data_IF_598097321795
#
_entry.id   IF_598097321795
#
_cell.length_a   1.000
_cell.length_b   1.000
_cell.length_c   1.000
_cell.angle_alpha   90.00
_cell.angle_beta   90.00
_cell.angle_gamma   90.00
#
_symmetry.space_group_name_H-M   'P 1'
#
loop_
_entity.id
_entity.type
_entity.pdbx_description
1 polymer ?
#
# COMPACT_ATOMS: atom_id res chain seq x y z
N UNK A 1 19.38 15.68 21.52
CA UNK A 1 18.52 15.68 20.37
C UNK A 1 17.88 14.20 20.11
N UNK A 2 16.78 14.38 19.90
CA UNK A 2 16.15 12.68 19.81
C UNK A 2 16.63 11.98 18.25
N UNK A 3 17.46 11.24 18.17
CA UNK A 3 18.25 10.71 17.23
C UNK A 3 17.13 10.59 15.81
N UNK A 4 17.23 11.16 14.97
CA UNK A 4 16.65 11.07 13.74
C UNK A 4 16.19 9.79 13.41
N UNK A 5 15.11 9.03 13.33
CA UNK A 5 15.10 7.43 12.92
C UNK A 5 15.33 7.60 11.56
N UNK A 6 16.78 7.04 11.31
CA UNK A 6 16.85 6.83 9.75
C UNK A 6 16.23 5.44 8.87
N UNK A 7 15.43 5.09 9.64
CA UNK A 7 14.99 3.36 9.41
C UNK A 7 14.01 3.48 9.30
N UNK A 8 12.93 2.39 8.17
CA UNK A 8 11.96 2.22 8.59
C UNK A 8 11.01 1.33 9.78
N UNK A 9 9.88 2.12 10.06
CA UNK A 9 9.35 1.14 11.74
C UNK A 9 8.20 1.43 11.48
N UNK A 10 7.07 0.81 12.33
CA UNK A 10 5.89 0.37 12.72
C UNK A 10 5.07 1.53 12.92
N UNK A 11 4.45 2.36 13.22
CA UNK A 11 3.00 2.78 13.80
C UNK A 11 1.95 2.04 14.06
N UNK A 12 2.00 2.86 15.27
CA UNK A 12 0.35 1.75 15.79
C UNK A 12 -0.89 2.51 15.47
N UNK A 13 -1.46 2.80 14.25
CA UNK A 13 -2.76 3.60 15.11
C UNK A 13 -3.71 3.77 15.57
N UNK A 14 -3.60 2.90 16.54
CA UNK A 14 -4.47 2.83 17.66
C UNK A 14 -3.26 2.10 19.12
N UNK A 15 -4.54 1.73 19.70
CA UNK A 15 -4.10 1.21 21.14
C UNK A 15 -3.78 -0.29 20.85
N UNK A 16 -2.69 -1.06 21.03
CA UNK A 16 -2.18 -2.70 20.81
C UNK A 16 -3.65 -3.45 20.89
N UNK A 17 -3.93 -4.49 20.67
CA UNK A 17 -5.11 -5.29 21.05
C UNK A 17 -4.27 -6.64 20.68
N UNK A 18 -3.63 -7.32 21.38
CA UNK A 18 -2.57 -8.51 21.40
C UNK A 18 -3.59 -10.02 21.40
N UNK A 19 -4.87 -10.13 21.62
CA UNK A 19 -5.66 -11.03 21.27
C UNK A 19 -5.89 -11.23 19.90
N UNK A 20 -6.16 -10.04 19.18
CA UNK A 20 -6.60 -9.82 17.80
C UNK A 20 -5.71 -10.40 17.00
N UNK A 21 -6.14 -11.09 15.36
CA UNK A 21 -5.04 -11.05 14.67
C UNK A 21 -3.96 -9.79 14.36
N UNK A 22 -2.36 -9.71 14.25
CA UNK A 22 -2.13 -8.73 13.86
C UNK A 22 -2.40 -8.75 12.21
N UNK A 23 -2.18 -7.33 12.07
CA UNK A 23 -2.36 -7.05 10.31
C UNK A 23 -1.32 -5.66 10.00
N UNK A 24 -0.64 -6.58 9.17
CA UNK A 24 0.60 -5.03 9.11
C UNK A 24 0.16 -4.45 7.30
N UNK A 25 0.38 -3.40 7.46
CA UNK A 25 -0.84 -2.24 6.52
C UNK A 25 0.36 -1.90 5.60
N UNK A 26 0.65 -2.07 4.57
CA UNK A 26 1.66 -1.29 3.60
C UNK A 26 1.40 -0.13 2.89
N UNK A 27 1.09 1.10 3.25
CA UNK A 27 0.67 2.35 2.45
C UNK A 27 1.47 2.61 1.14
N UNK A 28 0.37 3.63 0.54
CA UNK A 28 0.87 3.99 -0.66
C UNK A 28 2.19 4.62 -1.07
N UNK A 29 2.22 5.43 -2.09
CA UNK A 29 4.01 6.10 -2.25
C UNK A 29 3.44 7.26 -1.41
N UNK A 30 4.12 8.16 -0.64
CA UNK A 30 4.99 9.07 0.34
C UNK A 30 3.65 8.74 1.22
N UNK A 31 2.81 8.31 1.89
CA UNK A 31 1.29 8.13 2.96
C UNK A 31 1.79 7.66 3.94
N UNK A 32 2.90 8.31 4.36
CA UNK A 32 3.12 7.54 5.59
C UNK A 32 2.91 8.39 6.64
N UNK A 33 2.06 9.49 6.17
CA UNK A 33 1.62 10.52 7.27
C UNK A 33 0.77 9.67 8.52
N UNK A 34 0.58 9.83 9.81
CA UNK A 34 0.15 9.14 10.65
C UNK A 34 -1.28 9.37 10.64
N UNK A 35 -2.18 11.19 10.86
CA UNK A 35 -2.97 10.98 10.37
C UNK A 35 -4.11 10.39 8.98
N UNK A 36 -3.19 9.94 7.82
CA UNK A 36 -3.42 9.39 6.77
C UNK A 36 -3.89 8.13 6.71
N UNK A 37 -2.72 7.49 7.33
CA UNK A 37 -2.80 6.64 7.68
C UNK A 37 -3.83 5.52 8.39
N UNK A 38 -4.22 6.69 9.56
CA UNK A 38 -5.32 6.22 10.66
C UNK A 38 -6.45 6.14 9.87
N UNK A 39 -6.92 7.18 9.19
CA UNK A 39 -8.28 7.18 8.50
C UNK A 39 -8.22 5.79 6.97
N UNK A 40 -6.93 5.43 6.49
CA UNK A 40 -7.29 4.03 5.97
C UNK A 40 -7.08 3.11 6.31
N UNK A 41 -6.68 2.45 7.56
CA UNK A 41 -6.64 1.61 8.24
C UNK A 41 -8.14 1.47 9.53
N UNK A 42 -9.06 2.45 9.34
CA UNK A 42 -9.82 2.86 10.80
C UNK A 42 -10.65 1.46 10.79
N UNK A 43 -11.16 1.41 9.49
CA UNK A 43 -12.01 0.09 8.97
C UNK A 43 -11.55 -1.06 10.15
N UNK A 44 -10.53 -1.50 9.49
CA UNK A 44 -9.30 -2.91 10.04
C UNK A 44 -9.67 -2.95 11.36
N UNK A 45 -9.09 -1.87 12.36
CA UNK A 45 -9.25 -1.91 13.59
C UNK A 45 -10.42 -2.60 14.63
N UNK A 46 -11.94 -2.78 13.85
CA UNK A 46 -12.54 -3.83 14.68
C UNK A 46 -12.07 -5.04 14.92
N UNK A 47 -11.38 -5.52 13.99
CA UNK A 47 -10.77 -6.76 14.08
C UNK A 47 -9.61 -7.22 14.36
N UNK A 48 -8.46 -6.09 14.34
CA UNK A 48 -7.16 -6.67 13.93
C UNK A 48 -6.22 -5.85 15.10
N UNK A 49 -5.08 -5.96 14.89
CA UNK A 49 -4.00 -5.23 15.80
C UNK A 49 -3.08 -4.66 14.84
N UNK A 50 -3.76 -3.34 14.31
CA UNK A 50 -2.85 -2.84 13.11
C UNK A 50 -1.41 -2.32 13.28
N UNK A 51 -0.51 -2.46 12.40
CA UNK A 51 0.98 -1.97 12.33
C UNK A 51 1.07 -1.06 11.26
N UNK A 52 0.96 -0.06 11.19
CA UNK A 52 1.29 0.87 10.01
C UNK A 52 2.35 0.84 9.58
N UNK A 53 3.59 0.47 8.04
CA UNK A 53 4.87 0.39 8.31
C UNK A 53 4.87 1.66 7.71
N UNK A 54 5.86 2.69 8.03
CA UNK A 54 6.45 3.77 8.05
C UNK A 54 7.56 4.00 7.04
N UNK A 55 7.39 4.34 5.63
CA UNK A 55 9.30 4.35 5.37
C UNK A 55 9.38 5.97 5.32
N UNK A 56 10.46 6.44 5.58
CA UNK A 56 10.72 8.26 6.43
C UNK A 56 11.58 8.28 4.95
N UNK A 57 10.86 10.21 4.61
CA UNK A 57 11.35 10.18 3.38
C UNK A 57 12.79 10.15 2.49
N UNK A 58 13.47 10.07 3.59
CA UNK A 58 15.10 10.40 3.65
C UNK A 58 15.65 8.88 3.05
N UNK A 59 15.02 7.66 3.14
CA UNK A 59 14.84 5.77 3.09
C UNK A 59 15.35 5.75 1.38
N UNK A 60 16.11 5.25 0.80
CA UNK A 60 16.67 4.93 -0.43
C UNK A 60 16.76 3.97 -0.65
N UNK A 61 15.85 3.14 0.07
CA UNK A 61 15.76 1.49 0.09
C UNK A 61 15.14 1.25 -1.23
N UNK A 62 15.90 -0.23 -1.91
CA UNK A 62 14.69 -0.51 -3.13
C UNK A 62 13.83 -1.46 -2.38
N UNK A 63 12.74 -1.80 -3.30
CA UNK A 63 11.80 -3.37 -2.73
C UNK A 63 12.22 -4.13 -1.69
N UNK A 64 13.46 -4.59 -2.31
CA UNK A 64 13.39 -5.62 -1.86
C UNK A 64 14.02 -5.47 -0.18
N UNK A 65 14.80 -4.14 -0.03
CA UNK A 65 15.35 -4.29 1.35
C UNK A 65 14.30 -3.70 2.09
N UNK A 66 13.49 -2.83 1.47
CA UNK A 66 12.15 -2.37 2.14
C UNK A 66 11.08 -3.27 2.79
N UNK A 67 10.98 -4.91 2.04
CA UNK A 67 10.58 -5.86 2.18
C UNK A 67 11.13 -6.66 3.61
N UNK A 68 12.50 -6.61 3.37
CA UNK A 68 13.43 -7.20 4.21
C UNK A 68 13.01 -6.41 6.09
N UNK A 69 13.00 -5.22 5.53
CA UNK A 69 12.94 -3.99 6.99
C UNK A 69 11.62 -4.49 7.18
N UNK A 70 10.67 -4.44 7.06
CA UNK A 70 9.39 -5.06 6.83
C UNK A 70 8.93 -5.78 7.84
N UNK A 71 9.98 -7.14 7.34
CA UNK A 71 9.72 -8.80 7.56
C UNK A 71 10.46 -8.75 8.75
N UNK A 72 11.59 -7.94 9.03
CA UNK A 72 12.19 -7.79 10.50
C UNK A 72 11.30 -7.61 11.22
N UNK A 73 10.62 -6.07 11.11
CA UNK A 73 9.53 -5.56 12.39
C UNK A 73 8.75 -6.42 12.10
N UNK A 74 7.72 -7.19 11.37
CA UNK A 74 7.01 -8.10 11.59
C UNK A 74 7.00 -9.23 12.41
N UNK A 75 8.38 -9.85 12.13
CA UNK A 75 9.00 -11.00 13.12
C UNK A 75 9.65 -10.32 14.15
N UNK A 76 9.89 -9.54 14.52
CA UNK A 76 9.66 -8.56 16.32
C UNK A 76 8.58 -8.91 17.16
N UNK A 77 7.64 -8.23 16.07
CA UNK A 77 5.86 -8.16 16.63
C UNK A 77 5.87 -9.67 17.03
N UNK A 78 6.16 -10.46 16.32
CA UNK A 78 5.94 -12.05 16.47
C UNK A 78 6.74 -12.46 17.98
N UNK A 79 7.59 -11.82 18.58
CA UNK A 79 8.79 -12.57 19.07
C UNK A 79 8.18 -13.25 20.61
N UNK A 80 7.25 -12.18 20.71
CA UNK A 80 6.53 -12.61 22.05
C UNK A 80 5.32 -13.62 21.81
N UNK A 81 4.79 -13.33 21.04
CA UNK A 81 3.04 -14.04 20.23
C UNK A 81 3.51 -14.92 18.85
N UNK A 82 4.47 -15.81 19.15
CA UNK A 82 4.85 -16.71 18.13
C UNK A 82 3.83 -17.21 17.34
N UNK A 83 2.51 -17.89 17.82
CA UNK A 83 1.77 -18.76 17.21
C UNK A 83 0.37 -17.52 16.76
N UNK A 84 0.97 -16.10 16.76
CA UNK A 84 -0.60 -15.10 16.26
C UNK A 84 -0.34 -14.84 14.65
N UNK A 85 -2.14 -14.91 14.38
CA UNK A 85 -2.08 -15.15 13.08
C UNK A 85 -1.52 -13.74 12.25
N UNK A 86 -0.81 -13.90 11.01
CA UNK A 86 -0.36 -12.83 10.65
C UNK A 86 -1.30 -12.39 9.33
N UNK A 87 -2.15 -10.86 9.01
CA UNK A 87 -2.25 -10.50 7.63
C UNK A 87 -1.47 -9.57 7.55
N UNK A 88 -1.37 -9.33 5.97
CA UNK A 88 -0.62 -8.65 5.06
C UNK A 88 -1.90 -8.01 4.27
N UNK A 89 -1.71 -6.30 4.18
CA UNK A 89 -2.47 -5.36 3.77
C UNK A 89 -1.32 -4.34 2.72
N UNK A 90 -1.37 -4.62 1.62
CA UNK A 90 -0.67 -3.34 1.14
C UNK A 90 -1.16 -2.77 0.08
N UNK A 91 -1.45 -1.18 -0.44
CA UNK A 91 -2.09 -0.63 -1.04
C UNK A 91 -0.68 0.18 -1.71
N UNK A 92 -0.97 0.40 -3.02
CA UNK A 92 -0.16 0.79 -4.44
C UNK A 92 1.48 0.27 -4.29
N UNK A 93 2.06 1.44 -4.22
CA UNK A 93 3.34 1.17 -4.05
C UNK A 93 3.84 0.27 -2.86
N UNK A 94 3.14 0.55 -1.29
CA UNK A 94 3.14 -0.58 -0.82
C UNK A 94 2.54 -2.33 -1.09
N UNK A 95 1.69 -2.20 -2.05
CA UNK A 95 1.60 -3.56 -2.80
C UNK A 95 2.43 -3.94 -3.35
N UNK A 96 3.49 -3.05 -3.76
CA UNK A 96 4.49 -3.40 -4.42
C UNK A 96 5.50 -4.40 -3.87
N UNK A 97 5.38 -3.79 -2.70
CA UNK A 97 6.36 -3.83 -0.84
C UNK A 97 5.98 -5.39 -0.36
N UNK A 98 4.55 -5.70 -0.14
CA UNK A 98 4.00 -6.51 0.06
C UNK A 98 4.07 -8.33 -1.34
N UNK A 99 4.20 -7.79 -2.32
CA UNK A 99 4.76 -8.75 -3.31
C UNK A 99 5.99 -8.95 -3.17
N UNK A 100 6.98 -8.50 -2.93
CA UNK A 100 8.71 -9.00 -1.66
C UNK A 100 8.53 -9.51 -0.74
N UNK A 101 7.72 -8.88 0.06
CA UNK A 101 7.62 -9.70 1.00
C UNK A 101 7.05 -11.12 1.32
N UNK A 102 5.92 -11.48 0.54
CA UNK A 102 5.95 -12.38 -0.45
C UNK A 102 6.78 -13.66 -1.02
N UNK A 103 8.03 -12.78 -1.66
CA UNK A 103 8.53 -13.54 -2.44
C UNK A 103 9.40 -13.74 -1.40
N UNK A 104 10.05 -13.26 -0.16
CA UNK A 104 11.12 -13.60 0.51
C UNK A 104 10.42 -14.37 1.76
N UNK A 105 9.31 -14.32 2.33
CA UNK A 105 8.85 -15.24 3.34
C UNK A 105 7.16 -15.51 2.97
N UNK A 106 7.20 -16.99 1.72
CA UNK A 106 5.63 -16.93 1.04
C UNK A 106 5.02 -17.64 2.39
N UNK A 107 5.66 -18.40 3.86
CA UNK A 107 4.80 -18.54 4.41
C UNK A 107 4.35 -18.16 6.33
N UNK A 108 4.80 -16.57 5.97
CA UNK A 108 4.46 -15.60 7.33
C UNK A 108 3.26 -15.56 7.42
N UNK A 109 2.48 -15.40 6.37
CA UNK A 109 1.08 -14.52 6.32
C UNK A 109 0.13 -14.99 6.46
N UNK A 110 -0.97 -15.16 6.99
CA UNK A 110 -2.05 -16.81 7.01
C UNK A 110 -3.02 -15.67 5.49
N UNK A 111 -3.16 -14.38 5.92
CA UNK A 111 -4.34 -14.04 4.63
C UNK A 111 -3.76 -12.41 4.04
N UNK A 112 -3.71 -12.40 2.62
CA UNK A 112 -2.88 -11.31 1.74
C UNK A 112 -4.12 -10.68 1.67
N UNK A 113 -4.18 -9.33 1.56
CA UNK A 113 -5.16 -8.13 0.61
C UNK A 113 -3.86 -7.20 -0.16
N UNK A 114 -4.46 -6.72 -1.28
CA UNK A 114 -3.81 -6.21 -2.54
C UNK A 114 -4.49 -5.03 -2.47
N UNK A 115 -4.65 -4.01 -2.58
CA UNK A 115 -5.19 -3.04 -3.07
C UNK A 115 -4.57 -1.49 -3.88
N UNK A 116 -5.18 -2.08 -5.24
CA UNK A 116 -4.65 -0.93 -6.50
C UNK A 116 -2.78 -1.00 -6.47
N UNK A 117 -2.16 -2.10 -6.79
CA UNK A 117 -0.77 -2.30 -6.23
C UNK A 117 -0.45 -1.50 -7.74
N UNK A 118 0.67 -1.22 -7.39
CA UNK A 118 1.85 -0.23 -8.38
C UNK A 118 2.56 -1.54 -9.80
N UNK A 119 2.67 -2.47 -9.15
CA UNK A 119 3.16 -3.07 -9.85
C UNK A 119 3.16 -3.48 -11.22
N UNK A 120 2.46 -3.22 -12.18
CA UNK A 120 2.12 -2.93 -13.23
C UNK A 120 2.13 -1.52 -13.98
N UNK A 121 2.92 -0.67 -12.85
CA UNK A 121 3.35 0.85 -13.89
C UNK A 121 3.99 0.53 -14.99
N UNK A 122 5.37 0.01 -15.00
CA UNK A 122 6.55 -0.31 -16.05
C UNK A 122 5.17 -0.71 -17.32
N UNK A 123 4.48 -1.34 -17.58
CA UNK A 123 3.76 -2.26 -18.58
C UNK A 123 2.86 -1.28 -19.14
N UNK A 124 2.56 -0.11 -18.19
CA UNK A 124 1.12 1.08 -18.62
C UNK A 124 2.54 2.42 -19.74
N UNK A 125 2.39 2.37 -21.30
CA UNK A 125 3.49 3.16 -21.87
C UNK A 125 3.77 4.70 -21.65
N UNK A 126 2.62 5.28 -21.31
CA UNK A 126 2.23 6.60 -20.66
C UNK A 126 2.75 6.84 -18.97
N UNK A 127 2.82 6.09 -18.25
CA UNK A 127 3.24 6.01 -17.10
C UNK A 127 4.89 5.58 -17.13
N UNK A 128 5.41 4.89 -17.63
CA UNK A 128 6.65 4.73 -17.46
C UNK A 128 7.27 5.92 -18.58
N UNK A 129 6.45 6.57 -19.53
CA UNK A 129 7.50 7.97 -20.27
C UNK A 129 7.14 9.42 -18.98
N UNK A 130 6.02 9.35 -18.36
CA UNK A 130 6.59 10.31 -17.44
C UNK A 130 6.77 9.92 -16.26
N UNK A 131 7.34 8.87 -15.69
CA UNK A 131 8.17 8.88 -14.70
C UNK A 131 9.83 9.08 -15.10
N UNK A 132 9.91 8.65 -17.02
CA UNK A 132 11.29 8.91 -16.80
C UNK A 132 11.25 10.63 -17.10
N UNK A 133 10.55 11.06 -17.39
CA UNK A 133 10.41 13.03 -17.52
C UNK A 133 10.35 13.45 -16.51
N UNK A 134 9.92 12.68 -14.91
CA UNK A 134 9.40 13.42 -14.08
C UNK A 134 11.04 14.01 -13.52
N UNK A 135 11.87 13.69 -13.63
CA UNK A 135 13.13 14.89 -13.13
C UNK A 135 13.05 15.75 -13.56
N UNK A 136 12.59 16.18 -14.85
CA UNK A 136 12.79 17.44 -15.82
C UNK A 136 11.42 18.70 -15.66
N UNK A 137 10.69 18.14 -14.76
CA UNK A 137 9.73 19.21 -13.90
C UNK A 137 10.31 19.58 -12.91
N UNK A 138 10.20 21.43 -12.75
CA UNK A 138 10.97 22.07 -12.55
C UNK A 138 10.25 22.17 -10.95
N UNK A 139 10.96 22.56 -9.59
CA UNK A 139 10.08 22.30 -8.55
C UNK A 139 9.29 23.08 -7.95
N UNK A 140 9.05 24.40 -9.25
CA UNK A 140 7.39 25.22 -8.38
C UNK A 140 6.43 24.83 -9.30
N UNK A 141 6.75 23.67 -10.11
CA UNK A 141 5.38 22.91 -10.84
C UNK A 141 5.12 22.01 -10.38
N UNK A 142 6.46 20.99 -9.51
CA UNK A 142 5.97 20.07 -8.76
C UNK A 142 5.53 21.05 -7.45
N UNK A 143 5.79 21.63 -6.64
CA UNK A 143 5.20 21.93 -5.35
C UNK A 143 3.89 22.29 -5.45
N UNK A 144 3.56 22.81 -6.64
CA UNK A 144 2.23 23.03 -7.04
C UNK A 144 0.99 22.16 -8.09
N UNK A 145 1.99 20.81 -7.93
CA UNK A 145 1.16 19.98 -8.52
C UNK A 145 0.14 19.01 -7.77
N UNK A 146 0.59 19.01 -6.03
CA UNK A 146 -0.01 18.34 -5.40
C UNK A 146 -1.49 18.81 -5.65
N UNK A 147 -1.87 19.71 -5.52
CA UNK A 147 -3.67 20.45 -5.96
C UNK A 147 -3.77 19.24 -7.38
N UNK A 148 -3.44 19.54 -8.04
CA UNK A 148 -3.88 18.92 -9.41
C UNK A 148 -4.26 17.44 -9.65
N UNK A 149 -3.12 16.88 -8.79
CA UNK A 149 -2.81 15.24 -8.54
C UNK A 149 -4.13 15.04 -8.20
N UNK A 150 -5.07 15.35 -6.99
CA UNK A 150 -5.77 15.08 -6.09
C UNK A 150 -7.03 14.36 -7.13
N UNK A 151 -7.48 14.79 -8.26
CA UNK A 151 -8.66 14.55 -9.11
C UNK A 151 -8.20 12.93 -9.80
N UNK A 152 -6.96 12.93 -9.54
CA UNK A 152 -6.61 11.57 -10.48
C UNK A 152 -6.02 10.34 -8.84
N UNK A 153 -5.84 11.25 -8.24
CA UNK A 153 -6.01 9.55 -6.86
C UNK A 153 -7.05 9.42 -6.80
N UNK A 154 -8.38 10.33 -6.47
CA UNK A 154 -9.62 9.97 -5.64
C UNK A 154 -10.46 10.63 -6.44
N UNK A 155 -11.93 10.40 -6.15
CA UNK A 155 -13.15 11.35 -6.31
C UNK A 155 -12.98 12.16 -5.69
N UNK A 156 -12.42 13.27 -5.85
CA UNK A 156 -12.49 14.51 -4.62
C UNK A 156 -14.25 14.52 -3.82
N UNK A 157 -15.34 14.19 -4.67
CA UNK A 157 -16.95 14.60 -4.46
C UNK A 157 -16.94 13.35 -3.21
N UNK A 158 -16.06 13.01 -3.16
CA UNK A 158 -15.99 11.73 -2.13
C UNK A 158 -15.37 11.89 -0.92
N UNK A 159 -14.59 12.62 -0.38
CA UNK A 159 -13.74 12.60 0.51
C UNK A 159 -14.20 13.38 1.39
N UNK A 160 -13.96 13.37 2.87
CA UNK A 160 -13.93 14.14 3.94
C UNK A 160 -12.76 15.31 3.62
N UNK A 161 -13.20 16.29 4.36
CA UNK A 161 -12.75 17.49 4.66
C UNK A 161 -10.88 17.22 5.25
N UNK A 162 -11.35 15.78 5.98
CA UNK A 162 -10.10 15.65 6.96
C UNK A 162 -9.12 14.77 5.58
N UNK A 163 -9.50 13.53 4.84
CA UNK A 163 -9.30 12.98 4.17
C UNK A 163 -8.71 13.75 2.86
N UNK A 164 -9.71 14.52 2.44
CA UNK A 164 -8.37 15.77 1.70
C UNK A 164 -7.34 16.37 2.15
N UNK A 165 -7.25 17.15 3.16
CA UNK A 165 -6.35 17.74 3.89
C UNK A 165 -5.27 16.61 4.25
N UNK A 166 -5.22 15.42 4.72
CA UNK A 166 -4.58 13.96 4.85
C UNK A 166 -3.81 14.19 3.33
N UNK A 167 -4.24 13.86 2.35
CA UNK A 167 -3.91 13.46 0.87
C UNK A 167 -2.97 14.65 0.47
N UNK A 168 -3.66 15.84 0.77
CA UNK A 168 -2.43 17.29 0.92
C UNK A 168 -1.13 17.36 0.93
N UNK A 169 -1.61 16.80 2.33
CA UNK A 169 -0.39 16.89 3.21
C UNK A 169 0.78 16.18 3.49
N UNK A 170 -0.24 15.18 2.82
CA UNK A 170 0.92 14.04 2.25
C UNK A 170 1.92 14.50 1.36
N UNK A 171 1.23 14.21 -0.01
CA UNK A 171 1.80 14.62 -1.44
C UNK A 171 2.40 16.15 -1.09
N UNK A 172 2.31 17.04 -0.74
CA UNK A 172 3.10 18.43 -0.38
C UNK A 172 4.13 18.11 0.53
N UNK A 173 4.09 17.09 1.58
CA UNK A 173 5.33 16.65 2.57
C UNK A 173 6.79 15.86 1.45
N UNK A 174 6.13 15.21 1.07
CA UNK A 174 7.15 14.54 0.19
C UNK A 174 8.24 14.81 -0.66
N UNK A 175 9.10 15.55 -0.53
CA UNK A 175 10.39 15.85 -1.34
C UNK A 175 10.65 15.14 -2.97
N UNK A 176 10.94 15.80 -4.10
CA UNK A 176 10.70 15.49 -4.94
C UNK A 176 11.61 14.66 -5.53
N UNK A 177 12.94 14.33 -5.12
CA UNK A 177 13.76 12.97 -5.11
C UNK A 177 13.26 12.00 -4.69
N UNK A 178 12.24 11.68 -3.25
CA UNK A 178 12.24 10.66 -2.61
C UNK A 178 10.89 10.35 -3.57
N UNK A 179 10.05 11.14 -4.39
CA UNK A 179 8.94 10.57 -5.50
C UNK A 179 9.65 10.45 -6.45
N UNK A 180 10.86 10.52 -7.12
CA UNK A 180 11.36 10.31 -8.34
C UNK A 180 11.92 8.66 -8.20
N UNK A 181 12.99 8.87 -7.32
CA UNK A 181 13.48 7.87 -6.46
C UNK A 181 12.16 6.45 -6.87
N UNK A 182 11.21 6.87 -6.19
CA UNK A 182 10.18 5.76 -5.82
C UNK A 182 9.20 5.53 -7.49
N UNK A 183 9.00 6.27 -7.56
CA UNK A 183 8.92 6.00 -9.11
C UNK A 183 9.41 5.28 -10.24
N UNK A 184 10.78 5.41 -9.72
CA UNK A 184 11.99 4.68 -10.67
C UNK A 184 12.07 3.31 -10.44
N UNK A 185 12.14 2.88 -8.73
CA UNK A 185 11.54 1.82 -8.30
C UNK A 185 10.63 1.19 -8.94
N UNK A 186 9.22 1.69 -8.99
CA UNK A 186 8.18 1.33 -9.48
C UNK A 186 8.03 0.72 -10.99
N UNK A 187 8.48 1.82 -11.98
CA UNK A 187 9.20 0.93 -13.06
C UNK A 187 10.08 0.31 -13.16
N UNK A 188 10.71 -0.03 -12.59
CA UNK A 188 12.08 -0.99 -12.13
C UNK A 188 11.00 -2.43 -11.60
N UNK A 189 9.79 -2.57 -10.97
CA UNK A 189 9.55 -3.14 -9.99
C UNK A 189 9.36 -4.56 -10.96
N UNK A 190 9.65 -5.70 -10.49
CA UNK A 190 9.45 -7.38 -10.94
C UNK A 190 8.90 -8.14 -9.81
N UNK A 191 8.13 -9.20 -10.41
CA UNK A 191 7.78 -10.50 -9.58
C UNK A 191 8.22 -11.73 -10.13
N UNK A 192 8.89 -12.32 -9.34
CA UNK A 192 9.03 -14.14 -9.61
C UNK A 192 7.57 -14.45 -9.71
N UNK A 193 6.83 -15.10 -10.74
CA UNK A 193 5.56 -15.37 -11.04
C UNK A 193 5.67 -17.07 -10.68
N UNK A 194 6.65 -17.98 -10.58
CA UNK A 194 6.85 -19.38 -9.67
C UNK A 194 6.81 -19.43 -8.70
N UNK A 195 7.72 -18.54 -7.70
CA UNK A 195 7.28 -17.94 -6.61
C UNK A 195 6.13 -17.84 -5.83
N UNK A 196 5.13 -17.06 -6.50
CA UNK A 196 4.15 -16.43 -6.37
C UNK A 196 2.98 -17.80 -6.54
N UNK A 197 2.99 -18.12 -7.37
CA UNK A 197 2.31 -19.55 -7.78
C UNK A 197 2.31 -20.54 -7.08
N UNK A 198 3.47 -20.22 -6.18
CA UNK A 198 3.52 -21.31 -4.93
C UNK A 198 2.72 -20.69 -3.67
N UNK A 199 2.38 -19.16 -3.72
CA UNK A 199 1.26 -19.04 -2.42
C UNK A 199 0.36 -19.73 -2.14
N UNK A 200 0.12 -20.48 -1.60
CA UNK A 200 -1.25 -21.07 -1.26
C UNK A 200 -2.50 -20.34 0.09
N UNK A 201 -1.90 -19.24 0.60
CA UNK A 201 -3.00 -18.95 1.62
C UNK A 201 -3.42 -17.84 0.20
N UNK A 202 -5.14 -17.68 0.82
CA UNK A 202 -6.22 -16.63 0.16
C UNK A 202 -5.70 -15.81 0.29
N UNK A 203 -5.58 -15.16 -0.91
CA UNK A 203 -5.03 -13.44 -1.07
C UNK A 203 -6.53 -12.41 -1.52
N UNK A 204 -6.72 -11.37 -1.36
CA UNK A 204 -8.05 -10.83 -1.65
C UNK A 204 -7.29 -9.37 -2.91
N UNK A 205 -7.29 -9.29 -3.73
CA UNK A 205 -7.25 -8.48 -4.96
C UNK A 205 -8.37 -7.31 -4.71
N UNK A 206 -8.42 -6.17 -3.83
CA UNK A 206 -8.79 -4.91 -4.29
C UNK A 206 -8.84 -4.04 -5.49
N UNK A 207 -10.01 -3.68 -6.36
CA UNK A 207 -9.20 -3.03 -7.36
C UNK A 207 -10.31 -1.89 -7.94
N UNK A 208 -10.11 -0.98 -7.83
CA UNK A 208 -10.65 0.43 -8.12
C UNK A 208 -10.93 0.53 -9.96
N UNK A 209 -12.40 0.96 -10.03
CA UNK A 209 -12.62 0.69 -11.58
C UNK A 209 -12.44 1.99 -12.04
N UNK A 210 -12.34 3.56 -11.26
CA UNK A 210 -12.28 4.81 -11.50
C UNK A 210 -11.07 4.98 -11.22
N UNK A 211 -9.70 4.17 -11.15
CA UNK A 211 -8.73 4.20 -11.10
C UNK A 211 -7.64 5.17 -12.43
N UNK A 212 -7.93 6.30 -12.40
CA UNK A 212 -6.96 7.00 -12.82
C UNK A 212 -5.26 7.30 -13.23
N UNK A 213 -4.77 6.50 -12.30
CA UNK A 213 -3.46 6.80 -12.25
C UNK A 213 -3.17 5.44 -12.65
N UNK A 214 -3.43 4.00 -12.11
CA UNK A 214 -3.27 2.61 -12.60
C UNK A 214 -4.60 1.94 -13.15
N UNK A 215 -4.21 1.11 -14.14
CA UNK A 215 -5.40 0.19 -14.51
C UNK A 215 -5.30 -0.84 -13.48
N UNK A 216 -5.57 -0.83 -12.00
CA UNK A 216 -5.92 -1.61 -11.50
C UNK A 216 -6.47 -3.06 -11.38
N UNK A 217 -7.93 -2.31 -12.27
CA UNK A 217 -8.85 -3.42 -12.21
C UNK A 217 -8.04 -4.79 -13.04
N UNK A 218 -7.00 -4.34 -14.25
CA UNK A 218 -6.57 -5.37 -15.11
C UNK A 218 -5.34 -5.65 -14.91
N UNK A 219 -4.67 -4.91 -13.30
CA UNK A 219 -3.68 -5.70 -12.85
C UNK A 219 -3.87 -6.35 -11.69
N UNK A 220 -5.01 -6.17 -11.19
CA UNK A 220 -5.76 -7.16 -10.35
C UNK A 220 -6.03 -8.53 -10.60
N UNK A 221 -6.54 -8.78 -11.69
CA UNK A 221 -6.51 -9.93 -12.95
C UNK A 221 -5.72 -10.57 -13.19
N UNK A 222 -4.42 -9.31 -13.85
CA UNK A 222 -3.38 -10.00 -13.83
C UNK A 222 -2.70 -11.03 -12.85
N UNK A 223 -2.37 -10.49 -11.29
CA UNK A 223 -2.15 -11.02 -10.20
C UNK A 223 -2.87 -12.42 -9.66
N UNK A 224 -4.39 -12.38 -10.27
CA UNK A 224 -4.90 -13.58 -9.67
C UNK A 224 -4.93 -14.65 -11.02
N UNK A 225 -4.65 -14.43 -11.76
CA UNK A 225 -3.99 -15.26 -12.88
C UNK A 225 -2.60 -16.28 -12.29
N UNK A 226 -1.96 -15.58 -11.38
CA UNK A 226 -0.86 -15.86 -11.06
C UNK A 226 -1.12 -16.59 -9.46
N UNK A 227 -2.14 -16.13 -8.27
CA UNK A 227 -2.10 -17.06 -7.27
C UNK A 227 -2.86 -17.78 -7.18
N UNK A 228 -2.78 -19.01 -6.80
CA UNK A 228 -3.79 -20.37 -6.67
C UNK A 228 -5.27 -19.72 -6.08
N UNK A 229 -5.07 -18.88 -5.13
CA UNK A 229 -6.26 -18.92 -4.52
C UNK A 229 -6.50 -17.40 -4.04
N UNK A 230 -6.41 -17.02 -5.22
CA UNK A 230 -7.36 -15.24 -5.46
C UNK A 230 -8.46 -14.96 -5.75
N UNK A 231 -9.45 -13.93 -5.39
CA UNK A 231 -10.72 -13.47 -4.81
C UNK A 231 -10.18 -11.84 -5.66
N UNK A 232 -10.85 -11.55 -6.84
CA UNK A 232 -10.83 -10.15 -6.88
C UNK A 232 -12.49 -9.33 -6.49
N UNK A 233 -11.89 -8.32 -5.92
CA UNK A 233 -13.30 -7.36 -5.56
C UNK A 233 -12.71 -6.05 -6.52
N UNK A 234 -14.10 -5.50 -7.46
CA UNK A 234 -14.05 -4.33 -8.32
C UNK A 234 -14.99 -3.71 -7.43
N UNK A 235 -14.15 -1.92 -6.95
CA UNK A 235 -14.58 -1.17 -6.76
C UNK A 235 -15.00 -0.39 -7.68
N UNK A 236 -16.51 0.27 -8.28
CA UNK A 236 -17.32 0.43 -8.90
C UNK A 236 -16.88 1.83 -9.35
N UNK A 237 -17.28 2.63 -8.07
CA UNK A 237 -16.90 3.99 -8.20
C UNK A 237 -15.78 4.71 -7.44
N UNK A 238 -14.52 4.06 -6.78
CA UNK A 238 -13.67 4.14 -6.58
C UNK A 238 -12.46 4.98 -7.08
N UNK A 239 -11.56 5.49 -6.75
CA UNK A 239 -10.57 6.17 -7.27
C UNK A 239 -8.87 5.24 -6.49
N UNK A 240 -7.98 5.96 -7.11
CA UNK A 240 -6.46 4.83 -6.41
C UNK A 240 -6.67 4.85 -5.08
N UNK A 241 -6.75 6.38 -4.41
CA UNK A 241 -6.94 6.05 -3.43
C UNK A 241 -8.52 5.81 -2.57
N UNK A 242 -8.70 4.53 -2.55
CA UNK A 242 -10.06 3.99 -2.03
C UNK A 242 -9.87 4.06 -0.86
N UNK A 243 -9.16 3.87 -0.06
CA UNK A 243 -8.67 3.25 1.47
C UNK A 243 -9.63 4.70 2.13
N UNK A 244 -9.07 6.08 1.59
CA UNK A 244 -9.76 7.04 2.07
C UNK A 244 -10.75 7.87 2.21
N UNK A 245 -11.69 7.21 0.98
CA UNK A 245 -12.89 7.15 0.55
C UNK A 245 -13.85 6.54 2.03
N UNK A 246 -14.92 7.63 2.54
CA UNK A 246 -15.57 7.42 4.07
C UNK A 246 -16.44 6.09 3.82
N UNK A 247 -17.38 5.34 2.43
CA UNK A 247 -18.14 4.51 1.82
C UNK A 247 -17.17 3.46 2.01
N UNK A 248 -15.70 3.43 1.81
CA UNK A 248 -14.95 2.18 1.78
C UNK A 248 -14.58 1.55 3.42
N UNK A 249 -15.36 0.49 3.48
CA UNK A 249 -14.73 -0.24 4.82
C UNK A 249 -13.78 -1.80 4.36
N UNK A 250 -12.87 -1.65 4.51
CA UNK A 250 -11.82 -2.95 3.99
C UNK A 250 -12.70 -3.82 5.08
N UNK A 251 -12.67 -3.79 6.11
CA UNK A 251 -12.98 -5.19 6.95
C UNK A 251 -14.58 -5.32 6.13
N UNK A 252 -15.14 -4.74 6.15
CA UNK A 252 -16.59 -4.84 5.51
C UNK A 252 -15.90 -5.74 4.00
N UNK A 253 -15.21 -5.35 3.44
CA UNK A 253 -14.90 -6.40 2.13
C UNK A 253 -14.47 -7.29 2.40
N UNK A 254 -13.93 -7.50 3.53
CA UNK A 254 -12.37 -8.87 3.91
C UNK A 254 -14.01 -9.54 4.06
N UNK A 255 -15.25 -9.08 4.75
CA UNK A 255 -16.14 -9.96 5.82
C UNK A 255 -17.16 -10.65 4.37
N UNK A 256 -17.48 -9.67 3.42
CA UNK A 256 -18.49 -10.08 2.30
C UNK A 256 -17.78 -11.00 1.44
N UNK A 257 -16.62 -11.25 1.58
CA UNK A 257 -15.85 -12.23 0.98
C UNK A 257 -15.73 -13.48 1.64
N UNK A 258 -16.04 -13.30 2.31
CA UNK A 258 -15.72 -14.56 3.57
C UNK A 258 -13.76 -14.56 4.00
N UNK A 259 -13.25 -13.37 4.53
CA UNK A 259 -11.92 -13.29 4.27
C UNK A 259 -11.36 -13.08 5.47
N UNK A 260 -12.78 -13.31 6.73
CA UNK A 260 -12.14 -12.94 7.93
C UNK A 260 -12.22 -14.49 9.07
N UNK A 261 -12.48 -14.76 10.08
CA UNK A 261 -12.70 -15.85 10.14
C UNK A 261 -13.68 -16.09 11.15
#
# INVERSE_FOLDING_TARGET
MPELQHDAYFFNPQESKPNCPLLIFLPGLDETGKDLMSLQTDSLEIGFDVRCFVIPPEDIDDFDLLAESALALTKAELASTPNRRVYLCGQSFGGCVALKMLMQAPKLFEKIVIVNPASSLHQVPWLNLGSLLFPLVPDFIYNRSAFLSLPFLTSIARLSSQARQGLLETITSSPKETTQQRLAMMREFTIDKNILRQITQPVLLVASKRDLILPSVEEARRLANIFPHATVVTLPYSGHACLVEPEISLYQIMEDNNFLD
#
